data_IF_003498188953
#
_entry.id   IF_003498188953
#
_cell.length_a   1.000
_cell.length_b   1.000
_cell.length_c   1.000
_cell.angle_alpha   90.00
_cell.angle_beta   90.00
_cell.angle_gamma   90.00
#
_symmetry.space_group_name_H-M   'P 1'
#
loop_
_entity.id
_entity.type
_entity.pdbx_description
1 polymer ?
#
# COMPACT_ATOMS: atom_id res chain seq x y z
N UNK A 1 -33.52 9.90 -7.76
CA UNK A 1 -33.44 10.98 -7.21
C UNK A 1 -31.85 10.88 -6.65
N UNK A 2 -31.04 11.80 -7.15
CA UNK A 2 -29.69 12.40 -6.52
C UNK A 2 -30.18 12.80 -5.15
N UNK A 3 -29.46 12.00 -4.17
CA UNK A 3 -29.09 13.34 -3.04
C UNK A 3 -28.73 14.40 -3.16
N UNK A 4 -29.18 15.43 -2.09
CA UNK A 4 -28.57 16.42 -2.36
C UNK A 4 -26.95 16.56 -1.80
N UNK A 5 -26.15 16.95 -2.68
CA UNK A 5 -24.26 16.45 -2.11
C UNK A 5 -24.35 17.56 -1.31
N UNK A 6 -23.90 17.46 0.25
CA UNK A 6 -23.99 18.48 1.64
C UNK A 6 -22.73 19.58 0.98
N UNK A 7 -22.73 20.34 0.76
CA UNK A 7 -21.84 21.43 0.82
C UNK A 7 -20.82 21.04 2.24
N UNK A 8 -19.70 21.70 2.05
CA UNK A 8 -18.84 21.18 3.32
C UNK A 8 -17.83 22.61 3.38
N UNK A 9 -18.02 23.30 4.35
CA UNK A 9 -16.54 24.61 4.48
C UNK A 9 -15.32 24.10 4.72
N UNK A 10 -14.04 24.52 3.84
CA UNK A 10 -12.69 23.96 4.59
C UNK A 10 -12.28 25.19 4.52
N UNK A 11 -11.12 25.14 5.90
CA UNK A 11 -11.03 26.73 6.19
C UNK A 11 -9.41 27.06 6.34
N UNK A 12 -8.73 28.21 5.39
CA UNK A 12 -7.20 27.94 5.00
C UNK A 12 -6.55 28.83 6.22
N UNK A 13 -5.47 29.29 6.98
CA UNK A 13 -5.17 29.33 7.49
C UNK A 13 -3.82 29.67 6.96
N UNK A 14 -2.97 30.93 7.65
CA UNK A 14 -1.93 31.40 7.38
C UNK A 14 -0.81 31.51 8.74
N UNK A 15 0.15 30.93 8.86
CA UNK A 15 1.05 30.69 10.59
C UNK A 15 2.25 31.92 10.26
N UNK A 16 2.40 31.98 11.64
CA UNK A 16 2.97 33.38 11.76
C UNK A 16 4.66 32.98 11.00
N UNK A 17 5.06 31.54 10.72
CA UNK A 17 6.59 31.42 9.56
C UNK A 17 5.77 31.44 8.16
N UNK A 18 4.82 32.20 7.62
CA UNK A 18 4.48 32.13 6.64
C UNK A 18 3.66 30.83 5.83
N UNK A 19 3.64 29.66 6.58
CA UNK A 19 3.33 28.21 6.12
C UNK A 19 1.69 28.54 5.79
N UNK A 20 1.01 27.45 5.53
CA UNK A 20 -0.65 26.85 5.41
C UNK A 20 -1.20 26.14 5.85
N UNK A 21 -1.95 26.73 6.66
CA UNK A 21 -2.93 25.24 7.08
C UNK A 21 -4.53 25.16 6.66
N UNK A 22 -4.94 24.16 6.05
CA UNK A 22 -6.18 23.82 5.06
C UNK A 22 -6.85 22.84 5.49
N UNK A 23 -7.62 22.69 6.27
CA UNK A 23 -8.84 21.53 6.37
C UNK A 23 -10.34 21.64 6.80
N UNK A 24 -11.03 21.15 6.82
CA UNK A 24 -12.88 21.29 7.26
C UNK A 24 -12.85 21.98 8.50
N UNK A 25 -13.70 23.16 8.23
CA UNK A 25 -14.18 23.84 9.20
C UNK A 25 -14.60 22.89 10.71
N UNK A 26 -15.06 22.03 10.25
CA UNK A 26 -15.37 20.87 11.24
C UNK A 26 -14.22 19.78 12.36
N UNK A 27 -13.23 20.56 11.95
CA UNK A 27 -12.02 19.91 12.66
C UNK A 27 -11.56 20.44 13.34
N UNK A 28 -11.87 20.23 14.88
CA UNK A 28 -11.42 20.89 15.70
C UNK A 28 -10.33 21.00 16.40
N UNK A 29 -10.23 19.82 15.92
CA UNK A 29 -8.39 18.97 16.88
C UNK A 29 -7.44 19.68 15.59
N UNK A 30 -7.58 19.66 14.55
CA UNK A 30 -6.55 20.86 13.40
C UNK A 30 -6.81 22.07 13.78
N UNK A 31 -7.69 22.70 14.41
CA UNK A 31 -7.69 23.94 14.62
C UNK A 31 -6.59 24.31 16.01
N UNK A 32 -6.67 23.71 17.03
CA UNK A 32 -6.15 23.60 18.01
C UNK A 32 -4.84 23.02 18.09
N UNK A 33 -4.35 22.62 16.32
CA UNK A 33 -2.54 22.48 16.35
C UNK A 33 -1.97 23.64 15.63
N UNK A 34 -2.66 24.97 15.58
CA UNK A 34 -2.09 25.85 14.74
C UNK A 34 -1.60 26.65 15.66
N UNK A 35 -0.92 27.63 15.09
CA UNK A 35 0.22 28.42 15.81
C UNK A 35 -0.79 29.54 16.77
N UNK A 36 0.08 29.73 17.94
CA UNK A 36 -0.46 31.02 18.83
C UNK A 36 -0.66 32.60 17.55
N UNK A 37 -0.11 32.70 16.61
CA UNK A 37 0.06 34.10 15.48
C UNK A 37 -0.80 33.07 14.31
N UNK A 38 -1.26 32.58 14.21
CA UNK A 38 -2.20 31.66 12.93
C UNK A 38 -2.95 32.73 12.49
N UNK A 39 -3.66 33.01 11.54
CA UNK A 39 -4.62 33.82 10.95
C UNK A 39 -5.91 33.12 9.69
N UNK A 40 -6.66 33.10 9.95
CA UNK A 40 -7.79 32.55 8.88
C UNK A 40 -7.37 33.87 7.76
N UNK A 41 -7.33 33.40 6.47
CA UNK A 41 -7.32 34.07 5.57
C UNK A 41 -8.56 33.88 4.43
N UNK A 42 -9.10 32.50 4.37
CA UNK A 42 -10.53 32.18 3.23
C UNK A 42 -10.91 31.11 3.97
N UNK A 43 -12.37 31.17 4.28
CA UNK A 43 -13.01 29.95 3.99
C UNK A 43 -13.73 29.34 2.51
N UNK A 44 -13.32 28.70 2.53
CA UNK A 44 -13.69 27.51 0.78
C UNK A 44 -14.82 26.99 0.80
N UNK A 45 -16.31 26.84 0.42
CA UNK A 45 -17.28 25.95 0.44
C UNK A 45 -16.90 25.23 -1.03
N UNK A 46 -17.06 23.82 -0.56
CA UNK A 46 -16.64 22.84 -1.40
C UNK A 46 -17.89 21.32 -1.16
N UNK A 47 -18.20 20.88 -2.54
CA UNK A 47 -18.55 19.50 -2.41
C UNK A 47 -17.49 18.36 -2.13
N UNK A 48 -16.13 18.37 -2.26
CA UNK A 48 -15.52 17.47 -1.96
C UNK A 48 -14.11 17.96 -1.48
N UNK A 49 -13.30 17.22 -0.85
CA UNK A 49 -12.06 18.05 -0.60
C UNK A 49 -11.07 18.28 -1.66
N UNK A 50 -11.18 17.28 -2.82
CA UNK A 50 -10.53 17.91 -4.22
C UNK A 50 -10.70 19.35 -5.00
N UNK A 51 -12.38 19.47 -4.91
CA UNK A 51 -12.75 20.65 -5.20
C UNK A 51 -12.11 22.06 -4.26
N UNK A 52 -11.99 21.93 -3.16
CA UNK A 52 -11.82 22.51 -1.70
C UNK A 52 -10.01 22.76 -2.19
N UNK A 53 -9.18 21.76 -2.66
CA UNK A 53 -8.26 21.99 -2.76
C UNK A 53 -7.66 22.69 -3.86
N UNK A 54 -8.24 22.78 -5.12
CA UNK A 54 -8.61 23.17 -6.35
C UNK A 54 -8.31 24.99 -6.23
N UNK A 55 -9.76 24.99 -5.34
CA UNK A 55 -10.02 26.83 -4.93
C UNK A 55 -8.91 27.04 -3.91
N UNK A 56 -8.76 26.61 -3.62
CA UNK A 56 -6.45 26.77 -2.38
C UNK A 56 -6.14 27.84 -3.53
N UNK A 57 -5.53 26.36 -3.95
CA UNK A 57 -4.53 26.39 -5.21
C UNK A 57 -4.71 27.94 -6.13
N UNK A 58 -5.93 28.11 -6.66
CA UNK A 58 -6.68 29.24 -7.50
C UNK A 58 -6.10 30.44 -6.42
N UNK A 59 -6.91 30.26 -5.49
CA UNK A 59 -6.31 31.06 -4.28
C UNK A 59 -5.43 32.05 -4.28
N UNK A 60 -4.03 30.87 -3.94
CA UNK A 60 -3.20 30.83 -3.88
C UNK A 60 -2.47 31.39 -5.11
N UNK A 61 -2.73 30.89 -6.31
CA UNK A 61 -1.68 31.40 -7.56
C UNK A 61 -0.82 30.31 -7.62
N UNK A 62 -0.63 29.17 -6.86
CA UNK A 62 -0.43 27.78 -7.25
C UNK A 62 -1.07 27.28 -8.47
N UNK A 63 -1.64 27.90 -9.22
CA UNK A 63 -1.88 27.17 -10.62
C UNK A 63 -3.06 25.83 -10.09
N UNK A 64 -2.95 25.10 -11.05
CA UNK A 64 -4.08 23.69 -10.78
C UNK A 64 -3.26 22.79 -9.86
N UNK A 65 -4.44 22.42 -9.10
CA UNK A 65 -4.09 21.26 -7.69
C UNK A 65 -3.77 20.09 -8.84
N UNK A 66 -2.38 19.74 -8.49
CA UNK A 66 -2.07 18.34 -8.51
C UNK A 66 -2.39 16.95 -7.59
N UNK A 67 -3.56 16.61 -7.00
CA UNK A 67 -3.21 15.64 -5.61
C UNK A 67 -1.44 14.87 -5.87
N UNK A 68 -1.43 14.93 -4.77
CA UNK A 68 0.37 14.28 -4.79
C UNK A 68 0.28 13.13 -5.08
N UNK A 69 -0.59 12.46 -5.53
CA UNK A 69 -0.89 10.91 -6.15
C UNK A 69 -2.00 10.89 -6.54
N UNK A 70 -2.17 10.83 -8.26
CA UNK A 70 -3.26 10.71 -9.13
C UNK A 70 -3.15 9.20 -8.29
N UNK A 71 -4.48 8.69 -7.35
CA UNK A 71 -4.20 7.21 -7.47
C UNK A 71 -4.87 6.23 -8.47
N UNK A 72 -4.37 6.73 -10.06
CA UNK A 72 -4.32 6.64 -11.55
C UNK A 72 -2.88 6.37 -11.50
N UNK A 73 -1.72 6.91 -10.68
CA UNK A 73 -0.08 6.20 -11.08
C UNK A 73 0.16 4.92 -11.01
N UNK A 74 0.36 4.19 -12.18
CA UNK A 74 0.84 2.88 -12.10
C UNK A 74 1.90 2.63 -11.10
N UNK A 75 1.95 1.73 -10.35
CA UNK A 75 3.02 1.19 -9.65
C UNK A 75 3.91 0.55 -11.07
N UNK A 76 5.08 1.53 -11.34
CA UNK A 76 6.19 0.76 -12.26
C UNK A 76 7.11 0.44 -11.62
N UNK A 77 7.62 -0.85 -12.15
CA UNK A 77 9.08 -1.17 -11.90
C UNK A 77 10.01 -1.44 -13.10
N UNK A 78 10.79 -0.94 -12.98
CA UNK A 78 11.68 -0.64 -14.22
C UNK A 78 13.13 -1.86 -13.39
N UNK A 79 13.11 -2.69 -14.37
CA UNK A 79 14.11 -3.81 -14.22
C UNK A 79 15.61 -3.85 -14.74
N UNK A 80 16.38 -4.27 -14.83
CA UNK A 80 18.01 -4.39 -15.18
C UNK A 80 18.02 -3.84 -16.09
N UNK A 81 16.95 -4.77 -17.11
CA UNK A 81 17.60 -4.49 -18.34
C UNK A 81 16.74 -3.51 -19.20
N UNK A 82 16.25 -2.30 -18.46
CA UNK A 82 15.16 -1.43 -18.72
C UNK A 82 14.01 -1.59 -19.32
N UNK A 83 13.45 -3.04 -18.90
CA UNK A 83 12.08 -3.06 -18.85
C UNK A 83 10.88 -2.39 -17.97
N UNK A 84 9.89 -1.99 -18.10
CA UNK A 84 8.78 -1.46 -17.45
C UNK A 84 7.49 -2.22 -17.49
N UNK A 85 7.61 -2.99 -16.06
CA UNK A 85 6.04 -3.16 -15.75
C UNK A 85 5.17 -2.30 -15.02
N UNK A 86 3.94 -1.75 -15.15
CA UNK A 86 3.33 -0.70 -14.76
C UNK A 86 2.05 -2.26 -14.26
N UNK A 87 1.30 -1.41 -12.88
CA UNK A 87 0.04 -2.20 -12.45
C UNK A 87 -0.35 -0.84 -11.84
N UNK A 88 -1.78 -0.86 -12.63
CA UNK A 88 -2.74 0.24 -12.26
C UNK A 88 -3.31 -0.34 -11.44
N UNK A 89 -2.97 0.09 -10.25
CA UNK A 89 -3.69 -0.13 -8.89
C UNK A 89 -5.29 -0.51 -8.97
N UNK A 90 -5.98 0.39 -9.64
CA UNK A 90 -7.39 0.29 -10.29
C UNK A 90 -8.11 -0.65 -10.67
N UNK A 91 -6.79 -1.77 -11.06
CA UNK A 91 -7.31 -3.13 -11.48
C UNK A 91 -7.91 -3.98 -10.81
N UNK A 92 -8.90 -4.90 -11.38
CA UNK A 92 -9.08 -6.03 -10.83
C UNK A 92 -8.96 -7.35 -11.53
N UNK A 93 -8.61 -8.36 -10.91
CA UNK A 93 -7.96 -9.20 -11.59
C UNK A 93 -8.76 -10.89 -11.35
N UNK A 94 -9.15 -11.24 -12.02
CA UNK A 94 -10.12 -12.68 -11.83
C UNK A 94 -9.32 -13.59 -11.18
N UNK A 95 -9.85 -14.08 -10.39
CA UNK A 95 -9.23 -15.22 -9.48
C UNK A 95 -7.55 -16.20 -10.45
N UNK A 96 -8.10 -16.39 -11.95
CA UNK A 96 -7.00 -17.39 -12.50
C UNK A 96 -6.07 -16.33 -13.21
N UNK A 97 -6.10 -15.30 -13.19
CA UNK A 97 -5.27 -14.19 -13.41
C UNK A 97 -4.49 -13.66 -12.13
N UNK A 98 -5.28 -13.55 -11.01
CA UNK A 98 -4.74 -13.61 -9.59
C UNK A 98 -3.44 -14.80 -9.89
N UNK A 99 -3.80 -16.36 -9.58
CA UNK A 99 -3.31 -17.27 -9.51
C UNK A 99 -1.70 -17.63 -10.24
N UNK A 100 -1.90 -17.18 -11.39
CA UNK A 100 -0.89 -16.53 -12.40
C UNK A 100 0.20 -16.03 -12.25
N UNK A 101 -0.41 -14.72 -11.67
CA UNK A 101 0.47 -13.50 -11.40
C UNK A 101 1.18 -13.46 -9.98
N UNK A 102 0.87 -14.52 -9.03
CA UNK A 102 1.11 -14.37 -7.80
C UNK A 102 1.97 -16.03 -7.70
N UNK A 103 1.81 -16.92 -8.59
CA UNK A 103 2.22 -18.06 -8.33
C UNK A 103 1.85 -18.56 -7.33
N UNK A 104 0.72 -18.37 -6.66
CA UNK A 104 -0.02 -19.15 -5.61
C UNK A 104 -0.89 -20.31 -6.36
N UNK A 105 -0.94 -21.57 -5.44
CA UNK A 105 -1.93 -22.43 -6.34
C UNK A 105 -3.61 -21.93 -5.60
N UNK A 106 -4.46 -22.69 -6.65
CA UNK A 106 -5.79 -22.30 -5.62
C UNK A 106 -6.37 -22.61 -4.71
N UNK A 107 -5.59 -23.99 -4.13
CA UNK A 107 -5.38 -24.84 -3.08
C UNK A 107 -5.50 -23.55 -1.86
N UNK A 108 -4.39 -23.43 -1.90
CA UNK A 108 -3.74 -21.84 -0.71
C UNK A 108 -4.27 -20.66 -1.01
N UNK A 109 -5.16 -20.24 -1.91
CA UNK A 109 -5.61 -19.07 -2.14
C UNK A 109 -7.12 -19.77 -1.90
N UNK A 110 -7.35 -20.71 -1.54
CA UNK A 110 -8.94 -20.92 -0.96
C UNK A 110 -9.23 -21.32 0.47
N UNK A 111 -7.97 -21.61 1.19
CA UNK A 111 -7.45 -21.58 2.80
C UNK A 111 -7.20 -20.25 3.02
N UNK A 112 -6.74 -19.20 2.12
CA UNK A 112 -6.69 -17.69 2.44
C UNK A 112 -7.84 -17.12 2.94
N UNK A 113 -8.72 -17.74 2.17
CA UNK A 113 -9.91 -16.56 2.18
C UNK A 113 -10.80 -17.35 2.93
N UNK A 114 -10.73 -18.56 3.00
CA UNK A 114 -11.50 -19.71 4.42
C UNK A 114 -10.96 -18.78 6.07
N UNK A 115 -9.95 -18.96 5.92
CA UNK A 115 -9.90 -17.66 7.02
C UNK A 115 -9.23 -16.63 7.39
N UNK A 116 -10.86 -15.91 6.06
CA UNK A 116 -10.52 -14.18 6.09
C UNK A 116 -8.90 -13.40 6.05
N UNK A 117 -8.27 -13.91 5.47
CA UNK A 117 -6.97 -13.51 5.51
C UNK A 117 -7.31 -12.43 4.08
N UNK A 118 -7.36 -12.96 3.18
CA UNK A 118 -7.72 -12.65 1.84
C UNK A 118 -9.01 -12.24 1.13
N UNK A 119 -9.76 -11.19 1.44
CA UNK A 119 -11.03 -10.86 0.62
C UNK A 119 -11.29 -11.06 -0.47
N UNK A 120 -11.78 -11.61 -1.05
CA UNK A 120 -12.20 -11.45 -2.36
C UNK A 120 -13.21 -10.21 -2.60
N UNK A 121 -13.42 -8.99 -3.74
CA UNK A 121 -14.38 -8.47 -4.39
C UNK A 121 -15.27 -9.28 -5.32
N UNK A 122 -16.27 -8.61 -5.20
CA UNK A 122 -17.22 -9.19 -6.58
C UNK A 122 -17.45 -8.38 -7.67
N UNK A 123 -17.62 -8.72 -8.38
CA UNK A 123 -17.70 -7.90 -9.70
C UNK A 123 -19.37 -7.85 -9.96
N UNK A 124 -19.92 -7.08 -11.11
CA UNK A 124 -21.04 -7.18 -11.42
C UNK A 124 -21.57 -8.67 -11.73
N UNK A 125 -21.19 -9.71 -12.31
CA UNK A 125 -21.20 -11.35 -12.60
C UNK A 125 -20.84 -11.95 -11.37
N UNK A 126 -20.89 -11.80 -10.12
CA UNK A 126 -20.34 -12.33 -8.78
C UNK A 126 -19.50 -13.29 -9.26
N UNK A 127 -18.97 -12.46 -9.93
CA UNK A 127 -17.30 -13.30 -9.91
C UNK A 127 -16.53 -12.95 -8.78
N UNK A 128 -15.86 -13.43 -8.11
CA UNK A 128 -14.70 -13.48 -7.47
C UNK A 128 -13.31 -12.45 -8.12
N UNK A 129 -13.13 -11.03 -7.57
CA UNK A 129 -11.88 -9.86 -8.07
C UNK A 129 -11.09 -10.00 -7.00
N UNK A 130 -10.06 -9.68 -7.48
CA UNK A 130 -8.88 -9.47 -6.28
C UNK A 130 -8.18 -8.22 -6.98
N UNK A 131 -7.55 -6.94 -6.30
CA UNK A 131 -7.73 -5.83 -6.47
C UNK A 131 -5.84 -5.86 -6.09
N UNK A 132 -4.92 -4.93 -6.67
CA UNK A 132 -3.48 -5.32 -6.76
C UNK A 132 -3.40 -5.22 -4.87
N UNK A 133 -3.43 -4.25 -3.79
CA UNK A 133 -2.86 -4.58 -2.82
C UNK A 133 -3.35 -5.98 -2.04
N UNK A 134 -4.22 -6.45 -2.90
CA UNK A 134 -4.51 -8.26 -2.61
C UNK A 134 -3.47 -8.95 -3.13
N UNK A 135 -3.00 -8.49 -4.43
CA UNK A 135 -2.19 -9.15 -5.29
C UNK A 135 -1.28 -9.21 -4.39
N UNK A 136 -0.55 -8.15 -3.46
CA UNK A 136 0.40 -7.70 -3.04
C UNK A 136 0.23 -8.95 -1.76
N UNK A 137 -0.82 -8.91 -1.11
CA UNK A 137 -0.74 -9.89 0.21
C UNK A 137 -0.42 -11.43 -0.47
N UNK A 138 -0.79 -11.42 -1.66
CA UNK A 138 -1.13 -13.04 -2.47
C UNK A 138 -0.04 -13.24 -2.69
N UNK A 139 1.08 -12.64 -2.84
CA UNK A 139 2.94 -12.60 -3.42
C UNK A 139 3.49 -12.56 -2.10
N UNK A 140 3.37 -11.68 -1.29
CA UNK A 140 4.09 -11.96 -0.04
C UNK A 140 3.69 -13.50 0.67
N UNK A 141 2.62 -13.80 0.76
CA UNK A 141 2.06 -15.49 1.15
C UNK A 141 3.17 -16.23 0.23
N UNK A 142 3.23 -15.98 -1.03
CA UNK A 142 3.92 -16.92 -1.35
C UNK A 142 5.54 -17.04 -1.16
N UNK A 143 6.34 -15.82 -1.14
CA UNK A 143 7.67 -15.72 -0.62
C UNK A 143 8.29 -16.42 0.74
N UNK A 144 6.80 -15.73 1.69
CA UNK A 144 7.06 -16.33 3.13
C UNK A 144 6.70 -17.56 3.31
N UNK A 145 6.12 -18.23 2.29
CA UNK A 145 6.11 -19.91 2.72
C UNK A 145 6.90 -20.84 1.85
N UNK A 146 7.78 -19.93 0.59
CA UNK A 146 9.01 -20.80 0.22
C UNK A 146 10.12 -20.86 0.87
N UNK A 147 10.32 -20.41 2.02
CA UNK A 147 11.14 -21.13 3.13
C UNK A 147 10.83 -22.19 4.24
N UNK A 148 11.00 -23.17 3.64
CA UNK A 148 10.17 -24.47 4.44
C UNK A 148 10.53 -24.00 5.87
N UNK A 149 11.52 -23.91 6.20
CA UNK A 149 12.31 -23.70 7.13
C UNK A 149 11.29 -22.78 8.46
N UNK A 150 10.66 -21.75 8.12
CA UNK A 150 9.85 -20.67 9.09
C UNK A 150 8.40 -20.91 8.69
N UNK A 151 7.89 -21.33 10.00
CA UNK A 151 6.31 -21.76 10.58
C UNK A 151 5.90 -20.55 10.55
N UNK A 152 4.89 -19.45 10.05
CA UNK A 152 4.71 -18.91 11.02
C UNK A 152 3.52 -18.99 11.08
N UNK A 153 3.11 -18.50 12.64
CA UNK A 153 1.31 -18.99 13.05
C UNK A 153 0.52 -18.02 12.38
N UNK A 154 -0.57 -18.41 12.31
CA UNK A 154 -2.06 -17.68 11.46
C UNK A 154 -1.99 -16.40 11.76
N UNK A 155 -2.34 -16.21 13.37
CA UNK A 155 -2.87 -14.67 13.46
C UNK A 155 -1.59 -13.82 12.93
N UNK A 156 -0.05 -13.83 13.40
CA UNK A 156 1.29 -13.48 12.82
C UNK A 156 1.04 -12.81 11.02
N UNK A 157 0.75 -14.43 10.50
CA UNK A 157 0.86 -14.23 9.34
C UNK A 157 -0.39 -13.36 8.51
N UNK A 158 -1.78 -13.87 9.42
CA UNK A 158 -2.40 -12.19 8.99
C UNK A 158 -2.34 -10.98 9.05
N UNK A 159 -1.75 -10.59 10.23
CA UNK A 159 -1.17 -9.34 10.72
C UNK A 159 0.10 -8.85 9.47
N UNK A 160 1.25 -9.61 9.16
CA UNK A 160 2.09 -9.46 8.29
C UNK A 160 1.23 -9.36 6.55
N UNK A 161 0.25 -10.17 6.76
CA UNK A 161 -0.16 -9.65 5.21
C UNK A 161 -1.17 -8.70 4.99
N UNK A 162 -2.24 -8.44 6.23
CA UNK A 162 -2.60 -6.69 6.32
C UNK A 162 -1.39 -6.28 5.86
N UNK A 163 0.02 -5.63 6.47
CA UNK A 163 1.00 -4.46 6.35
C UNK A 163 0.84 -4.59 5.20
N UNK A 164 1.28 -5.72 3.98
CA UNK A 164 1.52 -5.31 2.48
C UNK A 164 0.53 -4.51 1.86
N UNK A 165 -0.78 -4.55 2.23
CA UNK A 165 -2.32 -4.19 1.90
C UNK A 165 -2.15 -2.45 2.16
N UNK A 166 -1.68 -2.60 3.15
CA UNK A 166 -2.22 -0.93 3.78
C UNK A 166 -1.10 0.12 3.61
N UNK A 167 0.23 -0.56 3.34
CA UNK A 167 1.46 0.15 3.30
C UNK A 167 1.59 0.46 1.54
N UNK A 168 1.49 -0.21 0.75
CA UNK A 168 2.00 -0.26 -0.60
C UNK A 168 2.38 1.14 -1.44
N UNK A 169 1.31 2.43 -0.86
CA UNK A 169 1.32 3.98 -0.93
C UNK A 169 2.23 4.40 -0.32
N UNK A 170 3.05 4.10 0.59
CA UNK A 170 4.36 4.56 1.34
C UNK A 170 5.10 4.31 1.07
N UNK A 171 5.98 5.67 0.15
CA UNK A 171 6.80 5.09 -0.62
C UNK A 171 8.35 4.94 0.37
N UNK A 172 8.52 5.53 1.74
CA UNK A 172 9.49 5.08 2.65
C UNK A 172 9.40 3.51 3.50
N UNK A 173 8.06 2.73 3.29
CA UNK A 173 8.12 1.60 3.11
C UNK A 173 8.69 0.04 2.40
N UNK A 174 8.52 1.00 1.24
CA UNK A 174 8.98 -0.12 0.17
C UNK A 174 10.48 -0.87 0.35
N UNK A 175 11.27 -0.44 1.01
CA UNK A 175 12.33 -0.67 1.32
C UNK A 175 12.63 -1.04 2.70
N UNK A 176 11.48 -0.95 3.32
CA UNK A 176 11.52 -1.76 5.00
C UNK A 176 10.97 -3.26 5.72
N UNK A 177 11.75 -3.29 6.04
CA UNK A 177 11.93 -5.03 6.31
C UNK A 177 10.24 -5.14 7.34
N UNK A 178 9.46 -5.56 7.29
CA UNK A 178 8.58 -5.97 8.12
C UNK A 178 9.06 -7.25 9.20
N UNK A 179 8.95 -7.07 10.50
CA UNK A 179 9.19 -8.40 11.30
C UNK A 179 8.43 -8.22 12.42
N UNK A 180 8.32 -9.48 12.46
CA UNK A 180 7.66 -9.62 14.31
C UNK A 180 8.38 -10.49 15.20
N UNK A 181 7.53 -9.76 16.44
CA UNK A 181 7.88 -10.46 17.55
C UNK A 181 6.92 -10.85 18.59
N UNK A 182 6.78 -12.10 19.04
CA UNK A 182 5.46 -12.91 19.37
C UNK A 182 4.54 -12.12 17.93
N UNK A 183 3.53 -11.76 18.52
CA UNK A 183 2.54 -11.24 17.99
C UNK A 183 2.07 -10.09 17.16
N UNK A 184 2.87 -9.36 17.72
CA UNK A 184 3.31 -7.71 16.90
C UNK A 184 3.98 -7.44 15.83
N UNK A 185 3.76 -7.07 15.04
CA UNK A 185 4.47 -6.72 13.35
C UNK A 185 4.58 -5.33 13.47
N UNK A 186 5.72 -5.09 13.43
CA UNK A 186 6.41 -3.62 12.81
C UNK A 186 7.38 -3.70 11.88
N UNK A 187 8.10 -2.79 11.39
CA UNK A 187 9.28 -2.29 10.46
C UNK A 187 10.09 -1.67 10.95
N UNK A 188 11.35 -2.09 10.36
CA UNK A 188 12.52 -1.67 10.11
C UNK A 188 13.10 -1.00 8.72
N UNK A 189 13.11 0.57 9.29
CA UNK A 189 13.88 1.14 7.56
C UNK A 189 15.39 0.57 7.28
N UNK A 190 15.47 0.45 6.05
CA UNK A 190 16.64 0.13 5.45
C UNK A 190 17.60 0.59 5.87
N UNK A 191 17.89 1.99 6.49
CA UNK A 191 19.29 2.30 6.42
C UNK A 191 19.91 2.03 7.83
N UNK A 192 20.25 1.17 7.67
CA UNK A 192 21.78 -0.03 7.80
C UNK A 192 22.79 0.49 8.21
N UNK A 193 22.93 1.74 8.15
CA UNK A 193 24.44 2.67 8.85
C UNK A 193 24.25 2.25 10.72
N UNK A 194 23.75 1.76 11.03
CA UNK A 194 23.80 1.08 12.69
C UNK A 194 22.57 -0.03 12.57
N UNK A 195 23.62 -1.10 12.10
CA UNK A 195 22.95 -2.58 12.68
C UNK A 195 22.29 -2.29 14.14
N UNK A 196 22.66 -1.77 14.81
CA UNK A 196 22.39 -1.50 16.60
C UNK A 196 21.40 -0.95 16.63
N UNK A 197 20.63 -0.30 15.35
CA UNK A 197 19.39 0.62 15.68
C UNK A 197 18.11 -0.73 15.28
N UNK A 198 18.34 -1.98 14.72
CA UNK A 198 17.40 -3.30 14.98
C UNK A 198 17.51 -3.77 16.54
N UNK A 199 18.71 -3.77 16.71
CA UNK A 199 19.17 -4.40 17.97
C UNK A 199 18.96 -3.48 19.33
N UNK A 200 18.42 -2.10 19.10
CA UNK A 200 18.41 -1.12 20.04
C UNK A 200 16.96 -1.61 20.10
N UNK A 201 16.10 -1.37 19.19
CA UNK A 201 14.48 -1.45 19.18
C UNK A 201 13.96 -2.81 19.70
N UNK A 202 14.64 -3.37 19.27
CA UNK A 202 14.83 -5.13 20.06
C UNK A 202 15.17 -5.18 21.46
N UNK A 203 16.33 -4.19 22.36
CA UNK A 203 16.41 -3.86 23.51
C UNK A 203 15.65 -3.08 23.96
N UNK A 204 14.85 -2.66 23.22
CA UNK A 204 13.37 -1.60 24.07
C UNK A 204 12.62 -2.17 24.40
N UNK A 205 12.44 -3.43 23.37
CA UNK A 205 11.26 -4.37 24.05
C UNK A 205 11.86 -4.56 25.71
N UNK A 206 10.43 -4.22 26.13
CA UNK A 206 10.50 -4.69 27.47
C UNK A 206 10.76 -6.41 28.24
N UNK A 207 12.46 -6.90 27.57
CA UNK A 207 12.14 -8.09 28.30
C UNK A 207 12.18 -8.45 29.81
N UNK A 208 10.97 -7.58 30.62
CA UNK A 208 11.40 -8.38 31.87
C UNK A 208 10.97 -9.37 32.43
N UNK A 209 10.45 -10.34 31.02
CA UNK A 209 10.28 -11.37 31.36
C UNK A 209 11.58 -12.40 30.19
N UNK A 210 12.23 -13.44 31.06
CA UNK A 210 13.56 -14.25 30.88
C UNK A 210 13.12 -15.32 29.15
N UNK A 211 11.76 -14.56 28.97
CA UNK A 211 11.11 -15.46 27.82
C UNK A 211 12.61 -15.59 26.52
N UNK A 212 12.89 -16.84 26.14
CA UNK A 212 13.36 -16.48 24.00
C UNK A 212 12.57 -15.59 23.21
N UNK A 213 12.49 -14.65 23.27
CA UNK A 213 12.01 -14.07 21.96
C UNK A 213 12.67 -14.80 20.62
N UNK A 214 11.50 -15.30 19.48
CA UNK A 214 12.32 -15.49 17.92
C UNK A 214 11.47 -14.17 17.05
N UNK A 215 12.50 -13.44 16.64
CA UNK A 215 12.31 -12.58 15.86
C UNK A 215 12.01 -13.25 14.41
N UNK A 216 10.96 -12.83 13.61
CA UNK A 216 11.23 -13.01 12.31
C UNK A 216 11.12 -12.08 11.59
N UNK A 217 11.76 -12.09 10.25
CA UNK A 217 11.74 -10.95 9.37
C UNK A 217 11.21 -11.66 7.78
N UNK A 218 10.32 -10.68 7.52
CA UNK A 218 9.92 -10.75 6.27
C UNK A 218 10.69 -10.35 5.35
N UNK A 219 10.05 -10.62 3.86
CA UNK A 219 10.76 -10.09 2.72
C UNK A 219 9.93 -8.56 2.65
N UNK A 220 10.71 -7.28 2.12
CA UNK A 220 10.56 -6.24 1.82
C UNK A 220 9.42 -5.76 1.11
N UNK A 221 8.71 -4.87 0.56
CA UNK A 221 7.31 -4.40 0.04
C UNK A 221 8.11 -4.72 -1.74
N UNK A 222 9.21 -4.01 -1.40
CA UNK A 222 10.16 -4.32 -3.09
C UNK A 222 10.07 -5.58 -3.44
N UNK A 223 10.63 -6.40 -2.50
CA UNK A 223 11.04 -7.98 -2.89
C UNK A 223 9.48 -8.80 -3.17
N UNK A 224 8.65 -8.31 -2.60
CA UNK A 224 6.61 -8.15 -3.28
C UNK A 224 6.62 -7.80 -4.52
N UNK A 225 7.34 -6.85 -4.95
CA UNK A 225 6.75 -6.05 -5.74
C UNK A 225 7.60 -6.68 -7.24
N UNK A 226 9.12 -6.59 -7.22
CA UNK A 226 9.93 -6.88 -7.87
C UNK A 226 9.67 -8.37 -8.40
N UNK A 227 8.88 -9.59 -7.34
CA UNK A 227 8.50 -11.08 -7.60
C UNK A 227 6.99 -10.88 -8.13
N UNK A 228 6.30 -10.27 -8.43
CA UNK A 228 5.53 -9.86 -9.50
C UNK A 228 5.00 -9.45 -10.83
N UNK A 229 6.69 -8.78 -10.54
CA UNK A 229 7.09 -7.83 -11.85
C UNK A 229 7.55 -9.17 -12.77
N UNK A 230 8.36 -9.83 -12.01
CA UNK A 230 9.04 -11.11 -13.23
C UNK A 230 7.95 -12.33 -13.00
N UNK A 231 6.72 -12.22 -12.30
CA UNK A 231 5.83 -13.47 -13.06
C UNK A 231 4.97 -12.57 -13.93
N UNK A 232 5.39 -11.47 -14.15
CA UNK A 232 4.31 -10.98 -14.89
C UNK A 232 4.76 -10.69 -16.31
N UNK A 233 5.84 -10.45 -16.15
CA UNK A 233 7.44 -10.67 -17.59
C UNK A 233 7.49 -11.87 -18.15
N UNK A 234 7.21 -13.29 -17.44
CA UNK A 234 7.06 -14.58 -17.31
C UNK A 234 6.11 -14.99 -18.29
N UNK A 235 4.55 -14.40 -17.49
CA UNK A 235 3.42 -14.55 -18.43
C UNK A 235 3.52 -13.95 -19.76
N UNK A 236 4.06 -12.73 -19.85
CA UNK A 236 3.90 -12.17 -21.35
C UNK A 236 4.68 -12.91 -22.23
N UNK A 237 5.82 -13.19 -21.68
CA UNK A 237 6.85 -13.99 -22.73
C UNK A 237 6.23 -15.14 -23.11
N UNK A 238 6.03 -15.63 -22.35
CA UNK A 238 4.79 -17.45 -23.03
C UNK A 238 3.86 -16.65 -23.72
N UNK A 239 2.87 -16.35 -23.78
CA UNK A 239 2.27 -15.95 -24.58
C UNK A 239 2.32 -14.94 -25.96
N UNK A 240 3.25 -14.04 -25.82
CA UNK A 240 4.23 -13.51 -27.62
C UNK A 240 5.04 -14.76 -27.88
N UNK A 241 5.10 -16.40 -27.16
CA UNK A 241 6.25 -17.12 -28.14
C UNK A 241 4.65 -17.65 -28.81
N UNK A 242 3.93 -17.99 -27.82
CA UNK A 242 2.48 -18.65 -28.20
C UNK A 242 1.62 -17.75 -29.76
N UNK A 243 1.69 -16.68 -29.99
CA UNK A 243 1.18 -15.90 -30.94
C UNK A 243 2.47 -16.01 -32.06
N UNK A 244 3.63 -16.46 -31.79
CA UNK A 244 4.85 -16.45 -32.93
C UNK A 244 4.33 -18.09 -33.30
N UNK A 245 4.17 -18.99 -32.65
CA UNK A 245 3.99 -19.90 -33.30
C UNK A 245 2.77 -20.15 -33.86
N UNK A 246 1.95 -19.31 -33.69
CA UNK A 246 0.74 -19.46 -34.86
C UNK A 246 0.78 -18.16 -36.12
N UNK A 247 1.81 -17.50 -36.23
CA UNK A 247 1.79 -16.67 -37.19
C UNK A 247 2.98 -17.65 -38.29
N UNK A 248 3.51 -18.90 -37.87
CA UNK A 248 4.60 -19.84 -38.06
C UNK A 248 3.92 -20.89 -39.09
N UNK A 249 2.64 -21.33 -38.17
CA UNK A 249 2.02 -22.37 -39.04
C UNK A 249 0.93 -22.48 -39.97
#
# INVERSE_FOLDING_TARGET
MASPTEQTNYELWINGDGSYDFFPSTNQSARSLLDEGAKLINVIEAISWEEARQKQYEFLGWGSYKPAFDISEDVSILDSDGRKTAFNINDSFDRNIACRLTKISFKQLRTLEQEKIVLPLFNEKRNKVYTFPQLLQLQAYVLINQDRNVRVRNNVLKKVLKFYSNNFNKIRLHQSFPYSIGSTVKTVEPDLSDVNDLLNQVKQLDFSYRAAYTVHIYPTMMNVLIALHENAQSIYNIEFDEFKQMLVA
#
